data_IF_282749398642
#
_entry.id   IF_282749398642
#
_cell.length_a   1.000
_cell.length_b   1.000
_cell.length_c   1.000
_cell.angle_alpha   90.00
_cell.angle_beta   90.00
_cell.angle_gamma   90.00
#
_symmetry.space_group_name_H-M   'P 1'
#
loop_
_entity.id
_entity.type
_entity.pdbx_description
1 polymer ?
#
# COMPACT_ATOMS: atom_id res chain seq x y z
N UNK A 1 8.72 -2.46 -5.60
CA UNK A 1 7.62 -2.80 -5.62
C UNK A 1 7.51 -4.45 -5.67
N UNK A 2 7.77 -5.30 -5.24
CA UNK A 2 8.30 -6.90 -5.62
C UNK A 2 6.76 -7.63 -5.04
N UNK A 3 5.92 -7.03 -5.88
CA UNK A 3 4.41 -7.77 -5.20
C UNK A 3 4.54 -9.22 -6.16
N UNK A 4 4.02 -10.30 -5.53
CA UNK A 4 4.15 -11.43 -5.79
C UNK A 4 3.40 -11.70 -6.34
N UNK A 5 4.08 -12.53 -7.20
CA UNK A 5 2.97 -12.81 -9.27
C UNK A 5 3.25 -11.89 -10.40
N UNK A 6 3.64 -10.50 -10.03
CA UNK A 6 3.68 -9.10 -10.89
C UNK A 6 5.09 -8.63 -10.98
N UNK A 7 5.95 -8.91 -10.25
CA UNK A 7 7.43 -8.70 -10.33
C UNK A 7 7.86 -9.92 -9.87
N UNK A 8 9.47 -9.57 -9.81
CA UNK A 8 10.03 -10.95 -8.93
C UNK A 8 10.37 -10.21 -8.33
N UNK A 9 10.67 -11.60 -7.09
CA UNK A 9 11.38 -10.75 -5.84
C UNK A 9 12.65 -10.55 -6.17
N UNK A 10 13.89 -9.49 -4.98
CA UNK A 10 14.63 -8.98 -5.21
C UNK A 10 15.90 -10.21 -3.98
N UNK A 11 16.52 -10.75 -5.16
CA UNK A 11 17.33 -11.52 -3.91
C UNK A 11 18.66 -10.27 -3.29
N UNK A 12 18.77 -10.76 -1.97
CA UNK A 12 20.03 -10.11 -1.26
C UNK A 12 21.21 -10.43 -2.13
N UNK A 13 21.71 -10.07 -2.44
CA UNK A 13 23.25 -10.01 -2.60
C UNK A 13 24.69 -9.69 -1.70
N UNK A 14 25.70 -10.44 -0.99
CA UNK A 14 26.72 -10.57 -0.39
C UNK A 14 27.23 -9.14 -0.30
N UNK A 15 27.48 -8.20 -1.62
CA UNK A 15 28.20 -7.47 -2.26
C UNK A 15 27.11 -5.82 -1.69
N UNK A 16 26.04 -6.38 -0.71
CA UNK A 16 24.96 -5.17 0.16
C UNK A 16 25.45 -5.31 0.96
N UNK A 17 26.54 -6.27 2.03
CA UNK A 17 26.52 -6.00 3.27
C UNK A 17 25.30 -6.37 4.29
N UNK A 18 25.80 -6.50 5.37
CA UNK A 18 24.96 -7.03 6.38
C UNK A 18 23.75 -6.24 6.88
N UNK A 19 22.31 -6.49 6.75
CA UNK A 19 21.36 -5.85 7.10
C UNK A 19 21.25 -6.11 9.13
N UNK A 20 21.12 -5.04 9.59
CA UNK A 20 21.06 -4.78 11.19
C UNK A 20 22.39 -5.75 11.65
N UNK A 21 23.25 -6.44 11.08
CA UNK A 21 24.40 -7.03 12.10
C UNK A 21 24.13 -8.59 11.71
N UNK A 22 23.07 -8.96 10.74
CA UNK A 22 23.06 -10.24 10.51
C UNK A 22 23.34 -10.42 8.62
N UNK A 23 23.97 -10.99 8.25
CA UNK A 23 23.68 -11.80 6.76
C UNK A 23 22.84 -12.18 6.57
N UNK A 24 21.71 -11.44 5.50
CA UNK A 24 21.04 -11.84 4.54
C UNK A 24 21.04 -12.25 3.18
N UNK A 25 22.14 -12.57 2.63
CA UNK A 25 22.83 -12.56 1.56
C UNK A 25 21.96 -14.37 1.04
N UNK A 26 21.34 -14.20 0.03
CA UNK A 26 20.37 -15.03 -0.80
C UNK A 26 18.73 -15.04 0.03
N UNK A 27 18.79 -14.01 0.62
CA UNK A 27 17.47 -14.27 0.79
C UNK A 27 16.48 -13.23 -0.17
N UNK A 28 15.10 -13.67 -0.27
CA UNK A 28 14.34 -13.71 -1.58
C UNK A 28 13.35 -12.12 -0.65
N UNK A 29 13.35 -10.85 -1.05
CA UNK A 29 12.63 -10.00 -0.81
C UNK A 29 11.21 -9.83 -1.55
N UNK A 30 10.57 -9.73 -0.98
CA UNK A 30 8.97 -9.30 -1.62
C UNK A 30 8.31 -7.84 -1.20
N UNK A 31 7.27 -7.65 -1.23
CA UNK A 31 6.43 -6.50 -1.32
C UNK A 31 6.12 -6.92 0.36
N UNK A 32 6.18 -5.27 1.32
CA UNK A 32 5.65 -5.19 2.22
C UNK A 32 4.11 -5.68 2.68
N UNK A 33 3.47 -5.47 2.08
CA UNK A 33 1.99 -5.59 1.11
C UNK A 33 1.49 -7.09 2.00
N UNK A 34 2.06 -7.93 1.80
CA UNK A 34 2.29 -9.13 2.17
C UNK A 34 1.68 -9.41 3.69
N UNK A 35 2.58 -8.50 4.57
CA UNK A 35 2.43 -8.81 5.92
C UNK A 35 1.48 -7.52 6.29
N UNK A 36 1.95 -5.98 5.87
CA UNK A 36 1.04 -5.03 6.07
C UNK A 36 0.90 -4.23 5.18
N UNK A 37 -0.50 -4.43 4.93
CA UNK A 37 -0.93 -3.21 3.61
C UNK A 37 -1.12 -1.55 4.14
N UNK A 38 -1.06 -1.73 5.45
CA UNK A 38 -1.25 -0.08 6.51
C UNK A 38 -0.66 -0.23 7.54
N UNK A 39 1.37 -0.11 7.56
CA UNK A 39 1.90 -0.46 8.56
C UNK A 39 1.58 0.42 9.90
N UNK A 40 0.60 1.18 10.03
CA UNK A 40 0.73 2.20 11.00
C UNK A 40 1.50 1.48 12.57
N UNK A 41 1.18 0.43 12.95
CA UNK A 41 1.80 0.05 13.73
C UNK A 41 3.49 0.29 13.86
N UNK A 42 3.87 0.49 12.89
CA UNK A 42 5.84 0.84 12.79
C UNK A 42 5.46 2.17 13.40
N UNK A 43 4.41 3.19 13.33
CA UNK A 43 4.69 4.39 13.46
C UNK A 43 3.90 4.89 15.06
N UNK A 44 3.00 3.88 15.38
CA UNK A 44 1.70 4.30 17.28
C UNK A 44 2.59 2.97 17.95
N UNK A 45 3.44 2.28 17.75
CA UNK A 45 3.72 1.55 18.98
C UNK A 45 4.85 1.94 19.97
N UNK A 46 4.85 2.06 21.11
CA UNK A 46 5.31 2.74 22.32
C UNK A 46 6.57 2.32 22.55
N UNK A 47 6.40 0.63 23.39
CA UNK A 47 6.59 -0.45 24.23
C UNK A 47 7.53 -1.44 23.34
N UNK A 48 7.48 -1.77 21.69
CA UNK A 48 7.87 -2.31 20.62
C UNK A 48 9.68 -2.31 20.69
N UNK A 49 10.46 -2.84 21.18
CA UNK A 49 11.82 -2.98 21.16
C UNK A 49 12.24 -3.46 19.47
N UNK A 50 11.81 -4.09 18.97
CA UNK A 50 11.88 -4.72 16.94
C UNK A 50 11.71 -3.11 16.63
N UNK A 51 10.76 -2.37 16.78
CA UNK A 51 9.86 -1.51 16.39
C UNK A 51 11.07 -0.27 16.37
N UNK A 52 11.43 -0.40 17.76
CA UNK A 52 12.44 1.28 17.78
C UNK A 52 13.43 0.76 17.42
N UNK A 53 13.94 -0.15 17.06
CA UNK A 53 15.79 -0.72 16.52
C UNK A 53 15.07 -0.50 14.84
N UNK A 54 14.03 -0.42 14.53
CA UNK A 54 13.91 -0.16 12.25
C UNK A 54 13.81 1.60 12.60
N UNK A 55 12.58 2.11 13.52
CA UNK A 55 11.98 3.16 13.22
C UNK A 55 13.05 4.62 14.03
N UNK A 56 13.32 3.99 14.70
CA UNK A 56 14.16 5.04 16.10
C UNK A 56 13.07 5.11 17.56
N UNK A 57 13.45 6.31 18.34
CA UNK A 57 12.65 6.52 19.20
C UNK A 57 11.96 7.84 19.93
N UNK A 58 10.79 7.80 18.80
CA UNK A 58 10.15 8.86 18.61
C UNK A 58 8.69 8.19 19.76
N UNK A 59 8.44 8.95 20.29
CA UNK A 59 7.04 9.01 21.51
C UNK A 59 5.98 9.30 20.36
N UNK A 60 5.39 8.38 19.97
CA UNK A 60 4.02 8.54 18.95
C UNK A 60 2.65 9.49 19.91
N UNK A 61 2.85 9.92 21.16
CA UNK A 61 1.87 10.60 21.45
C UNK A 61 2.34 11.92 21.72
N UNK A 62 3.54 11.98 21.65
CA UNK A 62 4.68 13.34 21.62
C UNK A 62 4.08 13.55 20.38
N UNK A 63 4.49 12.95 19.30
CA UNK A 63 4.56 13.77 18.03
C UNK A 63 3.18 13.22 17.12
N UNK A 64 2.60 13.81 16.62
CA UNK A 64 1.31 13.80 15.91
C UNK A 64 1.89 13.00 14.52
N UNK A 65 0.55 11.77 14.49
CA UNK A 65 0.88 10.56 13.45
C UNK A 65 -0.19 10.94 12.56
N UNK A 66 -0.08 10.46 11.23
CA UNK A 66 -0.33 10.41 9.44
C UNK A 66 -0.34 9.50 8.84
N UNK A 67 -1.22 9.10 8.85
CA UNK A 67 -1.31 7.72 7.83
C UNK A 67 -2.09 8.23 6.76
N UNK A 68 -1.92 7.81 5.58
CA UNK A 68 -2.60 8.08 4.24
C UNK A 68 -2.61 6.60 3.19
N UNK A 69 -4.44 6.86 3.80
CA UNK A 69 -5.29 5.22 3.43
C UNK A 69 -5.70 5.42 2.04
N UNK A 70 -5.12 4.93 1.08
CA UNK A 70 -5.94 4.96 -0.45
C UNK A 70 -7.02 3.90 -0.02
N UNK A 71 -8.47 4.68 -0.44
CA UNK A 71 -9.50 4.27 -0.52
C UNK A 71 -10.42 4.32 -1.77
N UNK A 72 -10.46 2.74 -2.19
CA UNK A 72 -11.33 2.28 -3.41
C UNK A 72 -12.47 2.43 -3.00
N UNK A 73 -13.50 2.73 -1.58
CA UNK A 73 -14.61 2.94 -1.60
C UNK A 73 -14.96 4.05 -1.94
N UNK A 74 -14.08 5.17 -1.52
CA UNK A 74 -14.59 6.78 -2.35
C UNK A 74 -14.25 7.59 -3.64
N UNK A 75 -15.50 8.06 -4.04
CA UNK A 75 -14.85 8.15 -5.45
C UNK A 75 -14.09 9.36 -5.78
N UNK A 76 -13.39 9.40 -6.73
CA UNK A 76 -13.17 10.85 -7.23
C UNK A 76 -13.37 11.62 -8.24
N UNK A 77 -13.96 12.70 -8.26
CA UNK A 77 -14.29 13.16 -8.44
C UNK A 77 -13.86 13.85 -9.99
N UNK A 78 -15.22 13.98 -10.77
CA UNK A 78 -14.27 14.40 -12.36
C UNK A 78 -13.19 13.32 -12.83
N UNK A 79 -12.94 12.08 -12.82
CA UNK A 79 -11.94 10.93 -13.03
C UNK A 79 -12.34 10.15 -14.31
N UNK A 80 -13.42 10.19 -14.92
CA UNK A 80 -14.24 9.59 -15.86
C UNK A 80 -14.07 8.14 -15.72
N UNK A 81 -14.74 7.12 -16.39
CA UNK A 81 -14.43 5.84 -16.18
C UNK A 81 -12.67 5.74 -16.52
N UNK A 82 -12.85 4.01 -16.28
CA UNK A 82 -11.20 3.73 -16.31
C UNK A 82 -11.64 3.70 -18.06
N UNK A 83 -10.40 3.74 -18.93
CA UNK A 83 -10.70 3.48 -20.32
C UNK A 83 -10.44 1.91 -21.05
N UNK A 84 -11.21 1.21 -21.46
CA UNK A 84 -11.12 -0.11 -21.74
C UNK A 84 -10.48 0.23 -22.82
N UNK A 85 -9.08 -0.62 -22.20
CA UNK A 85 -8.07 -0.68 -23.74
C UNK A 85 -8.63 -1.07 -25.05
N UNK A 86 -8.96 0.07 -25.83
CA UNK A 86 -9.16 -0.24 -27.18
C UNK A 86 -7.55 -0.40 -27.74
N UNK A 87 -7.77 -1.75 -28.10
CA UNK A 87 -7.41 -2.85 -29.56
C UNK A 87 -5.78 -2.43 -29.23
N UNK A 88 -4.86 -3.81 -28.31
CA UNK A 88 -4.13 -4.37 -29.07
C UNK A 88 -3.78 -5.58 -27.84
N UNK A 89 -4.45 -6.84 -28.76
CA UNK A 89 -3.98 -8.16 -27.72
C UNK A 89 -2.38 -7.46 -26.62
N UNK A 90 -2.33 -7.32 -25.44
CA UNK A 90 -1.61 -7.08 -24.42
C UNK A 90 -1.20 -8.65 -24.31
N UNK A 91 -0.52 -9.30 -24.91
CA UNK A 91 -0.41 -10.71 -24.62
C UNK A 91 0.15 -10.90 -23.31
N UNK A 92 0.88 -9.76 -22.44
CA UNK A 92 1.23 -9.95 -21.02
C UNK A 92 0.55 -9.76 -20.19
N UNK A 93 -1.02 -8.83 -20.90
CA UNK A 93 -1.74 -8.27 -19.76
C UNK A 93 -2.89 -8.98 -19.78
N UNK A 94 -3.03 -10.37 -20.63
CA UNK A 94 -4.09 -11.47 -20.72
C UNK A 94 -3.42 -12.73 -20.03
N UNK A 95 -2.22 -12.71 -19.87
CA UNK A 95 -1.38 -13.44 -19.46
C UNK A 95 -1.57 -13.48 -17.91
N UNK A 96 -1.20 -11.99 -17.18
CA UNK A 96 -1.04 -11.54 -16.00
C UNK A 96 -2.62 -11.94 -15.75
N UNK A 97 -3.30 -11.56 -16.35
CA UNK A 97 -5.18 -11.93 -15.69
C UNK A 97 -5.21 -12.86 -15.27
N UNK A 98 -5.15 -13.90 -16.53
CA UNK A 98 -5.71 -15.33 -16.31
C UNK A 98 -5.01 -15.95 -15.02
N UNK A 99 -3.63 -15.40 -14.85
CA UNK A 99 -2.76 -16.07 -13.85
C UNK A 99 -3.57 -15.93 -12.83
N UNK A 100 -3.88 -14.47 -12.41
CA UNK A 100 -4.30 -14.01 -11.22
C UNK A 100 -5.69 -14.42 -10.70
N UNK A 101 -5.93 -14.73 -11.67
CA UNK A 101 -7.58 -15.51 -11.73
C UNK A 101 -7.77 -17.34 -11.60
N UNK A 102 -6.22 -17.80 -11.45
CA UNK A 102 -6.06 -19.16 -10.80
C UNK A 102 -6.47 -19.27 -9.48
N UNK A 103 -7.39 -20.56 -9.12
CA UNK A 103 -7.94 -20.46 -8.01
C UNK A 103 -7.18 -20.74 -7.06
N UNK A 104 -6.14 -21.21 -7.06
CA UNK A 104 -5.02 -21.26 -6.17
C UNK A 104 -4.19 -19.84 -5.86
N UNK A 105 -3.96 -18.61 -6.98
CA UNK A 105 -3.51 -17.89 -6.61
C UNK A 105 -4.54 -16.67 -5.74
N UNK A 106 -6.18 -17.29 -6.28
CA UNK A 106 -6.62 -16.40 -5.53
C UNK A 106 -6.55 -16.90 -3.97
N UNK A 107 -6.82 -18.13 -3.81
CA UNK A 107 -6.28 -18.55 -2.33
C UNK A 107 -5.66 -18.08 -1.62
N UNK A 108 -4.25 -18.23 -2.20
CA UNK A 108 -3.37 -17.31 -1.73
C UNK A 108 -3.49 -15.67 -1.08
N UNK A 109 -3.62 -14.82 -2.22
CA UNK A 109 -4.41 -13.74 -2.31
C UNK A 109 -4.94 -13.49 -0.42
N UNK A 110 -6.12 -14.10 -0.72
CA UNK A 110 -7.53 -14.32 -0.04
C UNK A 110 -6.34 -14.55 1.34
N UNK A 111 -5.66 -15.10 2.07
CA UNK A 111 -4.94 -15.76 2.89
C UNK A 111 -4.17 -14.57 3.40
N UNK A 112 -3.43 -14.05 2.39
CA UNK A 112 -2.81 -12.62 2.65
C UNK A 112 -3.17 -11.97 3.64
N UNK A 113 -4.43 -11.65 2.12
CA UNK A 113 -5.33 -10.50 2.61
C UNK A 113 -6.09 -10.48 4.43
N UNK A 114 -6.21 -11.75 4.27
CA UNK A 114 -7.17 -11.97 5.84
C UNK A 114 -6.07 -12.08 6.99
N UNK A 115 -4.36 -12.32 6.56
CA UNK A 115 -3.73 -12.16 8.00
C UNK A 115 -3.51 -10.63 8.05
N UNK A 116 -3.40 -9.78 7.10
CA UNK A 116 -3.14 -8.49 7.20
C UNK A 116 -4.07 -7.63 7.31
N UNK A 117 -5.46 -7.94 7.50
CA UNK A 117 -6.48 -7.67 7.65
C UNK A 117 -6.68 -7.66 9.04
N UNK A 118 -6.20 -8.69 9.48
CA UNK A 118 -6.33 -9.35 11.26
C UNK A 118 -5.24 -8.52 11.92
N UNK A 119 -4.14 -7.94 11.33
CA UNK A 119 -3.25 -7.65 11.97
C UNK A 119 -3.43 -6.05 11.72
N UNK A 120 -3.34 -5.12 11.11
CA UNK A 120 -3.76 -3.86 10.27
C UNK A 120 -4.82 -3.15 10.63
N UNK A 121 -6.48 -3.86 10.47
CA UNK A 121 -7.19 -3.27 11.59
C UNK A 121 -7.73 -2.77 12.75
N UNK A 122 -7.08 -3.59 13.60
CA UNK A 122 -7.02 -3.33 15.25
C UNK A 122 -6.67 -1.80 15.23
N UNK A 123 -5.31 -1.53 15.10
CA UNK A 123 -4.39 -0.63 15.05
C UNK A 123 -5.36 0.80 13.91
N UNK A 124 -5.76 -0.31 13.24
CA UNK A 124 -6.23 1.37 12.36
C UNK A 124 -7.37 2.03 13.03
N UNK A 125 -8.64 1.08 13.67
CA UNK A 125 -9.13 1.27 14.39
C UNK A 125 -8.95 2.62 15.56
N UNK A 126 -7.61 2.07 16.66
CA UNK A 126 -7.52 2.96 17.47
C UNK A 126 -7.04 4.46 16.87
N UNK A 127 -6.85 4.54 16.06
CA UNK A 127 -6.03 5.68 15.46
C UNK A 127 -6.83 6.12 14.27
N UNK A 128 -7.99 6.30 14.06
CA UNK A 128 -9.14 6.70 12.93
C UNK A 128 -8.78 8.27 12.77
N UNK A 129 -8.34 8.75 13.75
CA UNK A 129 -8.34 10.51 13.97
C UNK A 129 -6.84 10.83 13.23
N UNK A 130 -6.02 9.53 12.97
CA UNK A 130 -4.69 9.64 12.78
C UNK A 130 -4.70 9.66 10.78
N UNK A 131 -5.50 8.98 10.31
CA UNK A 131 -5.99 8.45 9.19
C UNK A 131 -6.67 9.29 8.23
N UNK A 132 -6.11 9.82 7.23
CA UNK A 132 -6.75 10.78 5.90
C UNK A 132 -6.82 9.79 4.98
N UNK A 133 -8.44 9.43 4.58
CA UNK A 133 -8.60 8.72 3.75
C UNK A 133 -8.92 9.38 2.08
N UNK A 134 -7.71 8.89 1.41
CA UNK A 134 -7.37 9.47 0.23
C UNK A 134 -8.52 8.79 -0.78
N UNK A 135 -9.34 9.57 -1.85
CA UNK A 135 -9.98 8.76 -2.72
C UNK A 135 -9.49 7.95 -3.49
N UNK A 136 -9.88 6.77 -4.20
CA UNK A 136 -9.72 5.99 -5.06
C UNK A 136 -10.24 5.21 -6.02
N UNK A 137 -11.50 5.00 -5.73
CA UNK A 137 -12.79 4.51 -6.44
C UNK A 137 -12.64 4.20 -7.68
N UNK A 138 -12.86 3.08 -7.91
CA UNK A 138 -12.68 3.04 -9.86
C UNK A 138 -11.02 3.03 -10.08
N UNK A 139 -10.07 3.17 -9.82
CA UNK A 139 -8.66 3.03 -10.19
C UNK A 139 -8.28 1.69 -10.21
N UNK A 140 -7.49 1.26 -10.96
CA UNK A 140 -6.88 0.26 -10.72
C UNK A 140 -5.63 0.03 -10.14
N UNK A 141 -5.01 -0.89 -9.55
CA UNK A 141 -3.80 -0.93 -8.61
C UNK A 141 -2.68 -0.86 -9.59
N UNK A 142 -3.28 -1.35 -11.57
CA UNK A 142 -1.75 -1.66 -12.08
C UNK A 142 -2.08 -0.56 -13.55
N UNK A 143 -3.16 0.40 -13.11
CA UNK A 143 -3.94 0.96 -14.26
C UNK A 143 -2.06 2.14 -14.54
N UNK A 144 -1.28 1.75 -15.24
CA UNK A 144 -0.10 2.27 -15.51
C UNK A 144 -0.70 3.62 -17.18
N UNK A 145 -1.68 3.54 -17.50
CA UNK A 145 -1.91 4.19 -19.21
C UNK A 145 -2.96 5.25 -18.33
N UNK A 146 -2.77 5.76 -17.86
CA UNK A 146 -3.60 6.68 -16.92
C UNK A 146 -3.73 7.35 -18.12
N UNK A 147 -4.83 8.53 -18.79
CA UNK A 147 -4.58 9.55 -19.19
C UNK A 147 -4.56 11.07 -18.67
N UNK A 148 -3.89 11.79 -18.86
CA UNK A 148 -3.54 13.11 -18.16
C UNK A 148 -4.78 13.33 -17.01
N UNK A 149 -5.73 13.83 -17.71
CA UNK A 149 -6.90 13.76 -17.37
C UNK A 149 -7.54 13.20 -15.61
N UNK A 150 -7.23 11.98 -15.90
CA UNK A 150 -7.66 10.62 -15.24
C UNK A 150 -6.63 11.26 -14.30
N UNK A 151 -5.56 11.13 -13.77
CA UNK A 151 -4.06 11.17 -13.24
C UNK A 151 -4.55 12.46 -12.08
N UNK A 152 -4.39 13.52 -13.19
CA UNK A 152 -4.70 14.50 -12.27
C UNK A 152 -6.13 14.92 -12.07
N UNK A 153 -7.04 14.19 -11.68
CA UNK A 153 -8.48 13.91 -11.09
C UNK A 153 -7.90 13.59 -9.88
N UNK A 154 -7.24 12.23 -10.21
CA UNK A 154 -6.58 11.32 -8.67
C UNK A 154 -5.69 12.14 -7.62
N UNK A 155 -4.57 13.09 -8.59
CA UNK A 155 -4.05 14.00 -7.87
C UNK A 155 -5.02 14.93 -6.69
N UNK A 156 -5.87 15.54 -7.79
CA UNK A 156 -6.74 16.79 -7.46
C UNK A 156 -7.26 16.05 -6.03
N UNK A 157 -7.96 15.38 -6.01
CA UNK A 157 -8.99 14.39 -5.14
C UNK A 157 -8.20 14.37 -4.07
N UNK A 158 -6.80 13.78 -3.75
CA UNK A 158 -5.71 13.61 -2.64
C UNK A 158 -5.55 14.79 -1.99
N UNK A 159 -5.34 15.65 -2.46
CA UNK A 159 -5.22 17.13 -2.38
C UNK A 159 -6.53 17.78 -1.53
N UNK A 160 -7.01 17.54 -2.57
CA UNK A 160 -8.98 18.05 -1.05
C UNK A 160 -8.72 17.38 0.03
N UNK A 161 -8.73 16.23 0.13
CA UNK A 161 -9.08 15.08 0.83
C UNK A 161 -8.39 15.64 1.90
N UNK A 162 -6.54 16.08 1.72
CA UNK A 162 -5.58 16.55 2.83
C UNK A 162 -5.73 17.43 3.25
N UNK A 163 -6.30 18.79 2.52
CA UNK A 163 -6.98 20.06 3.01
C UNK A 163 -7.83 19.89 4.36
N UNK A 164 -9.19 19.15 4.27
CA UNK A 164 -10.41 18.66 4.59
C UNK A 164 -9.98 18.03 5.92
N UNK A 165 -9.05 17.13 5.45
CA UNK A 165 -8.67 16.84 6.82
C UNK A 165 -8.11 17.71 7.90
N UNK A 166 -6.86 18.56 7.26
CA UNK A 166 -5.89 19.31 8.27
C UNK A 166 -6.86 20.23 8.51
N UNK A 167 -7.71 20.83 7.87
CA UNK A 167 -8.64 21.97 8.65
C UNK A 167 -9.59 21.57 9.67
N UNK A 168 -10.22 20.07 9.30
CA UNK A 168 -10.98 19.63 10.63
C UNK A 168 -9.88 19.15 11.99
N UNK A 169 -8.55 19.28 11.79
CA UNK A 169 -8.06 18.89 13.09
C UNK A 169 -7.41 20.11 13.86
N UNK A 170 -8.19 20.12 14.89
CA UNK A 170 -7.48 21.01 15.95
C UNK A 170 -5.99 20.87 15.91
N UNK A 171 -4.73 21.22 15.27
CA UNK A 171 -3.90 21.24 15.89
C UNK A 171 -2.84 21.29 17.23
#
# INVERSE_FOLDING_TARGET
MSIPFVWQEVRWKPEWGWHRGKDISGHEIVDGGVLSNFPLHLITAKDDEEVRAIMGDTDPDVVPNLGLLIDEMKPVADSGEAEEAKGTEKVTGGLLENVMRLKTIQRIKRLANTMTNAHDKPVMEGHKEEVCRLPAKGYGTTEFDMSDVRLQSLIRAGRKAMQEYLDARPL
#
